data_IF_029737227790
#
_entry.id   IF_029737227790
#
_cell.length_a   1.000
_cell.length_b   1.000
_cell.length_c   1.000
_cell.angle_alpha   90.00
_cell.angle_beta   90.00
_cell.angle_gamma   90.00
#
_symmetry.space_group_name_H-M   'P 1'
#
loop_
_entity.id
_entity.type
_entity.pdbx_description
1 polymer ?
#
# COMPACT_ATOMS: atom_id res chain seq x y z
N UNK A 1 -17.72 -7.92 15.94
CA UNK A 1 -15.99 -6.92 16.03
C UNK A 1 -15.81 -6.76 14.70
N UNK A 2 -15.59 -6.20 13.69
CA UNK A 2 -14.68 -5.56 12.74
C UNK A 2 -13.44 -5.56 12.75
N UNK A 3 -12.84 -6.61 11.52
CA UNK A 3 -12.06 -6.39 11.67
C UNK A 3 -10.97 -4.91 10.72
N UNK A 4 -10.50 -4.15 10.78
CA UNK A 4 -9.79 -3.04 9.68
C UNK A 4 -9.33 -4.08 8.60
N UNK A 5 -10.27 -3.74 7.53
CA UNK A 5 -9.53 -4.50 5.81
C UNK A 5 -9.56 -2.58 5.31
N UNK A 6 -8.79 -2.81 4.06
CA UNK A 6 -9.17 -2.14 3.10
C UNK A 6 -10.12 -2.54 2.02
N UNK A 7 -11.19 -1.79 1.80
CA UNK A 7 -12.29 -2.48 1.24
C UNK A 7 -11.75 -2.28 -0.42
N UNK A 8 -11.31 -1.03 -0.75
CA UNK A 8 -10.69 -0.94 -2.41
C UNK A 8 -9.45 0.44 -2.11
N UNK A 9 -9.08 0.14 -3.13
CA UNK A 9 -7.40 0.47 -3.47
C UNK A 9 -7.49 1.58 -5.03
N UNK A 10 -7.24 2.03 -5.43
CA UNK A 10 -7.21 2.62 -6.58
C UNK A 10 -5.79 3.90 -6.80
N UNK A 11 -5.31 3.50 -7.61
CA UNK A 11 -3.83 3.94 -8.01
C UNK A 11 -4.53 5.81 -8.62
N UNK A 12 -3.50 6.47 -7.77
CA UNK A 12 -3.71 7.89 -8.02
C UNK A 12 -2.50 8.42 -8.67
N UNK A 13 -1.80 7.84 -9.02
CA UNK A 13 -0.82 8.90 -9.88
C UNK A 13 0.77 8.55 -9.33
N UNK A 14 1.70 8.82 -9.63
CA UNK A 14 2.96 9.27 -8.76
C UNK A 14 3.25 8.11 -7.81
N UNK A 15 3.19 7.12 -7.96
CA UNK A 15 3.35 6.16 -6.67
C UNK A 15 2.57 6.66 -5.82
N UNK A 16 1.57 6.68 -5.72
CA UNK A 16 0.31 6.89 -4.72
C UNK A 16 -0.58 6.21 -4.87
N UNK A 17 -1.28 6.07 -4.05
CA UNK A 17 -2.61 4.90 -4.05
C UNK A 17 -3.40 5.41 -2.66
N UNK A 18 -4.79 5.54 -3.59
CA UNK A 18 -6.27 5.76 -2.38
C UNK A 18 -6.50 4.72 -2.03
N UNK A 19 -6.66 4.60 -0.62
CA UNK A 19 -7.37 3.51 0.12
C UNK A 19 -8.32 3.64 0.79
N UNK A 20 -9.71 3.16 0.62
CA UNK A 20 -10.59 3.33 1.09
C UNK A 20 -10.90 1.99 2.36
N UNK A 21 -11.20 2.29 3.28
CA UNK A 21 -11.15 0.76 4.36
C UNK A 21 -13.00 0.82 4.61
N UNK A 22 -13.00 -0.36 5.30
CA UNK A 22 -14.29 -0.98 5.46
C UNK A 22 -15.33 -0.24 6.44
N UNK A 23 -14.15 0.82 7.37
CA UNK A 23 -15.15 1.75 8.52
C UNK A 23 -15.57 2.96 7.82
N UNK A 24 -15.21 3.38 6.23
CA UNK A 24 -15.49 4.46 5.48
C UNK A 24 -14.29 5.67 5.42
N UNK A 25 -13.28 4.99 6.60
CA UNK A 25 -11.80 6.30 6.31
C UNK A 25 -11.28 5.94 5.12
N UNK A 26 -10.60 7.22 4.13
CA UNK A 26 -10.25 7.37 2.96
C UNK A 26 -8.64 7.76 2.90
N UNK A 27 -7.82 6.98 2.54
CA UNK A 27 -6.42 8.03 2.72
C UNK A 27 -5.62 7.83 1.56
N UNK A 28 -4.75 8.90 1.10
CA UNK A 28 -3.62 8.64 0.61
C UNK A 28 -2.48 8.62 0.54
N UNK A 29 -2.01 7.61 0.13
CA UNK A 29 -0.70 7.09 0.98
C UNK A 29 0.22 7.33 -0.65
N UNK A 30 1.57 8.13 -0.15
CA UNK A 30 2.61 7.81 -1.11
C UNK A 30 3.57 6.94 -0.81
N UNK A 31 3.44 5.85 -1.26
CA UNK A 31 4.22 5.12 -1.29
C UNK A 31 5.68 5.07 -2.16
N UNK A 32 5.82 5.85 -2.97
CA UNK A 32 6.51 6.41 -4.28
C UNK A 32 8.09 6.69 -2.75
N UNK A 33 7.29 7.83 -1.88
CA UNK A 33 8.60 8.50 -0.83
C UNK A 33 8.73 7.94 -0.29
N UNK A 34 8.16 7.02 0.10
CA UNK A 34 8.50 5.63 1.39
C UNK A 34 9.51 5.14 0.88
N UNK A 35 9.77 4.35 -0.44
CA UNK A 35 10.45 3.81 -0.88
C UNK A 35 11.96 4.32 -1.01
N UNK A 36 11.60 5.28 -1.16
CA UNK A 36 13.10 6.47 -1.89
C UNK A 36 13.77 6.66 -0.62
N UNK A 37 13.11 6.56 1.09
CA UNK A 37 13.32 6.71 2.12
C UNK A 37 13.99 5.56 2.57
N UNK A 38 13.38 4.46 2.30
CA UNK A 38 13.74 3.26 3.06
C UNK A 38 14.40 2.09 1.28
N UNK A 39 15.64 2.82 0.63
CA UNK A 39 16.12 1.97 -0.31
C UNK A 39 16.77 0.41 0.04
N UNK A 40 15.98 -0.18 -1.01
CA UNK A 40 15.95 -1.78 -0.35
C UNK A 40 15.88 -2.28 -2.16
N UNK A 41 17.02 -3.29 -2.48
CA UNK A 41 16.49 -3.93 -4.05
C UNK A 41 15.21 -4.66 -4.39
N UNK A 42 15.04 -4.76 -3.09
CA UNK A 42 13.67 -5.92 -3.36
C UNK A 42 12.32 -4.38 -3.16
N UNK A 43 12.46 -3.43 -2.56
CA UNK A 43 11.77 -2.36 -2.31
C UNK A 43 11.77 -1.74 -3.96
N UNK A 44 12.67 -1.20 -4.50
CA UNK A 44 13.22 -0.35 -5.22
C UNK A 44 12.79 -0.88 -6.75
N UNK A 45 12.55 -1.97 -6.99
CA UNK A 45 12.03 -2.30 -8.23
C UNK A 45 10.59 -1.86 -8.23
N UNK A 46 9.58 -1.69 -6.94
CA UNK A 46 8.15 -0.77 -7.18
C UNK A 46 8.57 0.94 -7.71
N UNK A 47 9.73 1.05 -7.76
CA UNK A 47 9.71 2.48 -8.48
C UNK A 47 9.56 2.28 -10.37
N UNK A 48 9.47 1.62 -10.26
CA UNK A 48 8.97 1.47 -11.60
C UNK A 48 7.47 1.19 -11.75
N UNK A 49 6.82 2.25 -12.03
CA UNK A 49 5.43 2.74 -12.37
C UNK A 49 4.08 1.42 -12.85
N UNK A 50 5.04 0.38 -14.05
CA UNK A 50 4.43 -0.62 -13.85
C UNK A 50 4.55 -1.26 -13.29
N UNK A 51 5.45 -1.83 -12.71
CA UNK A 51 5.68 -2.92 -11.26
C UNK A 51 4.64 -2.44 -10.27
N UNK A 52 4.78 -1.21 -9.62
CA UNK A 52 3.89 -0.90 -8.70
C UNK A 52 2.27 -0.84 -8.92
N UNK A 53 1.95 -0.69 -10.12
CA UNK A 53 0.42 -0.61 -10.58
C UNK A 53 0.12 -2.01 -10.29
N UNK A 54 0.75 -3.38 -9.97
CA UNK A 54 0.38 -4.52 -9.70
C UNK A 54 0.25 -4.90 -8.79
N UNK A 55 0.38 -3.96 -7.94
CA UNK A 55 -0.34 -4.11 -6.20
C UNK A 55 -1.96 -4.74 -6.45
N UNK A 56 -2.52 -5.78 -4.92
CA UNK A 56 -3.61 -6.32 -5.20
C UNK A 56 -3.96 -6.35 -3.47
N UNK A 57 -4.98 -6.46 -3.17
CA UNK A 57 -5.83 -6.98 -2.06
C UNK A 57 -5.81 -8.14 -1.58
N UNK A 58 -4.92 -8.45 0.00
CA UNK A 58 -5.33 -9.86 -0.19
C UNK A 58 -6.77 -10.34 0.42
N UNK A 59 -7.05 -11.36 0.90
CA UNK A 59 -8.08 -12.14 1.42
C UNK A 59 -8.58 -11.36 2.92
N UNK A 60 -7.95 -11.10 3.37
CA UNK A 60 -7.46 -10.57 4.71
C UNK A 60 -7.98 -8.71 4.32
N UNK A 61 -7.25 -8.14 3.44
CA UNK A 61 -7.93 -7.51 2.84
C UNK A 61 -6.50 -6.26 3.35
N UNK A 62 -5.70 -6.93 2.89
CA UNK A 62 -4.29 -5.72 3.19
C UNK A 62 -3.76 -6.06 1.76
N UNK A 63 -2.69 -4.82 1.51
CA UNK A 63 -2.24 -4.10 0.33
C UNK A 63 -1.27 -4.87 -0.02
N UNK A 64 -0.72 -5.36 -0.59
CA UNK A 64 0.41 -6.12 -1.37
C UNK A 64 0.86 -6.52 -2.49
N UNK A 65 2.69 -6.21 -2.81
CA UNK A 65 3.04 -6.65 -3.79
C UNK A 65 4.35 -7.54 -4.06
N UNK A 66 3.96 -8.80 -5.34
CA UNK A 66 4.46 -9.40 -5.75
C UNK A 66 3.88 -10.74 -4.51
N UNK A 67 4.18 -12.35 -5.42
CA UNK A 67 3.85 -13.66 -4.68
C UNK A 67 4.30 -13.69 -3.44
N UNK A 68 4.91 -13.26 -3.42
CA UNK A 68 5.53 -13.41 -1.45
C UNK A 68 5.76 -12.43 -0.72
N UNK A 69 4.35 -11.45 -0.91
CA UNK A 69 4.42 -10.38 -0.39
C UNK A 69 5.90 -9.58 -0.03
N UNK A 70 6.39 -9.10 -1.49
CA UNK A 70 7.52 -8.07 -1.38
C UNK A 70 7.78 -7.27 -0.74
N UNK A 71 6.74 -6.75 -0.83
CA UNK A 71 6.23 -5.13 -0.29
C UNK A 71 4.99 -5.75 0.30
N UNK A 72 4.92 -4.93 1.75
CA UNK A 72 3.72 -5.15 2.34
C UNK A 72 4.17 -3.84 3.35
N UNK A 73 2.44 -3.48 4.09
CA UNK A 73 2.70 -2.69 5.21
C UNK A 73 1.63 -2.85 6.23
N UNK A 74 1.87 -2.74 7.65
CA UNK A 74 1.09 -2.58 7.97
C UNK A 74 -0.05 -1.97 8.21
N UNK A 75 -1.64 -2.31 8.15
CA UNK A 75 -2.72 -2.07 7.64
C UNK A 75 -3.04 -0.38 8.76
N UNK A 76 -3.08 -0.81 10.05
CA UNK A 76 -2.98 0.26 11.07
C UNK A 76 -2.36 1.45 10.72
N UNK A 77 -1.21 1.85 9.92
CA UNK A 77 -0.38 2.36 9.79
C UNK A 77 -0.79 3.23 8.48
N UNK A 78 -1.21 2.51 7.30
CA UNK A 78 -2.43 2.84 5.98
C UNK A 78 -3.19 3.60 6.82
N UNK A 79 -4.15 2.87 7.73
CA UNK A 79 -5.15 3.74 7.98
C UNK A 79 -5.26 5.69 8.89
N UNK A 80 -3.92 5.33 9.20
CA UNK A 80 -3.73 6.69 9.97
C UNK A 80 -3.11 7.59 8.83
N UNK A 81 -2.98 7.25 7.44
CA UNK A 81 -2.82 8.27 6.59
C UNK A 81 -0.68 8.39 6.37
N UNK A 82 -0.18 7.38 6.94
CA UNK A 82 1.70 7.73 6.77
C UNK A 82 2.10 6.54 7.51
N UNK A 83 2.77 6.29 6.95
CA UNK A 83 4.03 4.73 7.39
C UNK A 83 5.10 5.11 8.49
N UNK A 84 5.08 4.75 9.41
CA UNK A 84 6.23 4.99 10.16
C UNK A 84 6.73 3.36 10.90
N UNK A 85 7.65 3.01 10.47
CA UNK A 85 8.33 1.22 10.28
C UNK A 85 10.17 2.05 10.76
#
# INVERSE_FOLDING_TARGET
MKYLRIKEATYAGGLKVMLTFNDGVVTLIDFGAWIKENPHPQYNRYLDEKKFKRFYLDEMGNIAWGKNRDLYFPIDQLHKGHIVL
#
